data_IF_480194853843
#
_entry.id   IF_480194853843
#
_cell.length_a   1.000
_cell.length_b   1.000
_cell.length_c   1.000
_cell.angle_alpha   90.00
_cell.angle_beta   90.00
_cell.angle_gamma   90.00
#
_symmetry.space_group_name_H-M   'P 1'
#
loop_
_entity.id
_entity.type
_entity.pdbx_description
1 polymer ?
#
# COMPACT_ATOMS: atom_id res chain seq x y z
N UNK A 1 27.40 -37.30 0.14
CA UNK A 1 26.82 -36.56 -0.52
C UNK A 1 26.18 -35.71 0.65
N UNK A 2 25.75 -34.53 0.56
CA UNK A 2 25.58 -33.44 1.47
C UNK A 2 24.22 -32.91 1.27
N UNK A 3 23.10 -33.76 1.54
CA UNK A 3 21.82 -32.92 1.29
C UNK A 3 21.89 -31.62 2.21
N UNK A 4 21.88 -30.31 1.37
CA UNK A 4 21.70 -29.02 2.17
C UNK A 4 20.14 -28.71 1.98
N UNK A 5 20.08 -29.14 2.82
CA UNK A 5 18.28 -28.46 3.73
C UNK A 5 18.14 -27.17 3.32
N UNK A 6 17.85 -26.57 2.48
CA UNK A 6 17.69 -24.50 2.80
C UNK A 6 16.34 -24.60 3.86
N UNK A 7 16.89 -23.36 4.40
CA UNK A 7 16.36 -23.16 4.99
C UNK A 7 15.08 -22.85 5.06
N UNK A 8 13.71 -23.11 6.06
CA UNK A 8 12.54 -23.14 5.59
C UNK A 8 11.87 -21.31 4.73
N UNK A 9 13.16 -20.09 5.41
CA UNK A 9 12.78 -19.05 5.20
C UNK A 9 13.32 -18.90 3.44
N UNK A 10 13.92 -19.11 2.59
CA UNK A 10 14.28 -19.34 1.06
C UNK A 10 12.67 -19.81 0.51
N UNK A 11 12.40 -21.00 1.33
CA UNK A 11 11.25 -21.65 0.58
C UNK A 11 9.88 -20.17 0.56
N UNK A 12 9.27 -19.59 1.68
CA UNK A 12 8.61 -19.00 1.87
C UNK A 12 9.18 -17.32 0.79
N UNK A 13 10.18 -17.05 1.00
CA UNK A 13 10.63 -16.62 -0.31
C UNK A 13 10.14 -16.53 -2.08
N UNK A 14 10.97 -17.45 -1.95
CA UNK A 14 10.39 -18.18 -3.16
C UNK A 14 8.90 -18.07 -3.32
N UNK A 15 8.29 -18.49 -2.64
CA UNK A 15 6.66 -18.68 -2.61
C UNK A 15 5.91 -17.11 -3.02
N UNK A 16 6.72 -16.16 -1.94
CA UNK A 16 6.21 -14.70 -1.72
C UNK A 16 6.74 -14.05 -3.65
N UNK A 17 7.99 -14.80 -3.93
CA UNK A 17 8.39 -14.35 -5.45
C UNK A 17 7.55 -14.21 -6.19
N UNK A 18 7.02 -15.98 -6.13
CA UNK A 18 6.42 -16.81 -7.40
C UNK A 18 4.85 -15.93 -7.45
N UNK A 19 4.51 -15.35 -6.57
CA UNK A 19 3.11 -15.03 -6.41
C UNK A 19 3.20 -13.58 -6.83
N UNK A 20 4.09 -12.75 -6.32
CA UNK A 20 4.42 -11.54 -7.00
C UNK A 20 4.33 -11.64 -8.44
N UNK A 21 4.78 -12.46 -9.17
CA UNK A 21 4.94 -12.36 -10.53
C UNK A 21 3.78 -12.56 -10.76
N UNK A 22 2.34 -13.13 -10.44
CA UNK A 22 1.27 -13.07 -10.83
C UNK A 22 0.71 -11.87 -11.08
N UNK A 23 0.27 -11.67 -12.44
CA UNK A 23 -0.47 -10.52 -12.72
C UNK A 23 -1.37 -9.92 -11.60
N UNK A 24 -2.67 -11.20 -11.74
CA UNK A 24 -3.63 -10.70 -10.57
C UNK A 24 -3.20 -10.72 -9.19
N UNK A 25 -1.83 -10.65 -8.68
CA UNK A 25 -1.27 -10.73 -7.50
C UNK A 25 -1.72 -9.58 -6.65
N UNK A 26 -1.51 -8.23 -7.17
CA UNK A 26 -2.05 -6.88 -6.97
C UNK A 26 -3.56 -7.15 -6.71
N UNK A 27 -4.46 -7.23 -7.56
CA UNK A 27 -6.20 -7.52 -7.06
C UNK A 27 -6.28 -7.97 -5.53
N UNK A 28 -5.27 -9.23 -5.62
CA UNK A 28 -5.48 -10.31 -4.26
C UNK A 28 -5.27 -9.77 -3.35
N UNK A 29 -3.97 -9.42 -3.60
CA UNK A 29 -3.84 -8.56 -2.07
C UNK A 29 -4.68 -7.40 -1.44
N UNK A 30 -4.96 -6.55 -2.67
CA UNK A 30 -6.32 -5.53 -2.32
C UNK A 30 -7.63 -6.25 -1.30
N UNK A 31 -8.11 -7.33 -2.44
CA UNK A 31 -9.25 -7.84 -1.85
C UNK A 31 -8.81 -8.43 -0.30
N UNK A 32 -7.25 -8.80 0.42
CA UNK A 32 -7.15 -9.56 1.34
C UNK A 32 -6.72 -8.28 2.63
N UNK A 33 -6.22 -7.15 2.19
CA UNK A 33 -6.44 -6.12 2.70
C UNK A 33 -7.85 -5.40 2.96
N UNK A 34 -8.58 -5.73 2.15
CA UNK A 34 -10.09 -5.07 2.49
C UNK A 34 -10.66 -6.12 3.46
N UNK A 35 -10.60 -7.30 3.28
CA UNK A 35 -11.31 -8.38 4.50
C UNK A 35 -10.70 -8.10 5.83
N UNK A 36 -9.95 -7.78 5.45
CA UNK A 36 -8.60 -7.56 7.12
C UNK A 36 -9.57 -6.16 7.61
N UNK A 37 -9.46 -4.93 7.16
CA UNK A 37 -9.87 -3.68 7.24
C UNK A 37 -11.24 -4.00 7.68
N UNK A 38 -12.42 -4.70 7.01
CA UNK A 38 -13.88 -5.16 7.40
C UNK A 38 -13.85 -5.83 8.75
N UNK A 39 -12.82 -7.11 8.91
CA UNK A 39 -12.55 -7.95 10.32
C UNK A 39 -12.44 -6.87 11.36
N UNK A 40 -11.00 -6.41 11.18
CA UNK A 40 -11.03 -4.97 12.16
C UNK A 40 -11.75 -4.25 12.59
N UNK A 41 -12.61 -3.56 11.77
CA UNK A 41 -13.84 -2.68 11.72
C UNK A 41 -15.06 -3.54 12.32
N UNK A 42 -15.07 -4.82 12.59
CA UNK A 42 -16.20 -5.33 13.14
C UNK A 42 -16.22 -6.17 14.41
N UNK A 43 -14.91 -5.76 14.74
CA UNK A 43 -14.53 -6.59 16.25
C UNK A 43 -14.16 -5.59 17.05
N UNK A 44 -13.80 -5.85 18.48
CA UNK A 44 -13.41 -5.34 19.71
C UNK A 44 -11.99 -4.18 19.15
N UNK A 45 -11.29 -4.88 18.53
CA UNK A 45 -9.81 -4.04 17.88
C UNK A 45 -10.47 -3.10 17.36
N UNK A 46 -11.79 -2.58 16.55
CA UNK A 46 -12.12 -1.30 16.11
C UNK A 46 -11.72 -0.33 16.97
N UNK A 47 -11.85 -0.08 18.00
CA UNK A 47 -11.61 1.14 19.26
C UNK A 47 -10.04 1.44 18.90
N UNK A 48 -8.87 0.22 18.74
CA UNK A 48 -7.80 0.68 18.61
C UNK A 48 -7.62 1.10 17.55
N UNK A 49 -7.81 0.47 16.08
CA UNK A 49 -7.95 0.79 15.48
C UNK A 49 -8.23 2.32 14.52
N UNK A 50 -9.52 2.72 15.31
CA UNK A 50 -10.19 4.50 14.94
C UNK A 50 -9.23 5.22 15.60
N UNK A 51 -9.08 5.11 16.92
CA UNK A 51 -8.05 5.73 17.78
C UNK A 51 -6.58 6.18 16.69
N UNK A 52 -5.98 4.95 16.26
CA UNK A 52 -4.62 5.24 15.04
C UNK A 52 -4.80 5.87 14.20
N UNK A 53 -6.25 5.80 14.12
CA UNK A 53 -6.41 6.30 12.53
C UNK A 53 -6.50 7.96 12.89
N UNK A 54 -7.14 8.73 14.07
CA UNK A 54 -7.32 9.59 14.56
C UNK A 54 -6.43 10.46 15.03
N UNK A 55 -5.13 9.79 15.45
CA UNK A 55 -4.46 10.37 16.18
C UNK A 55 -3.96 11.41 15.38
N UNK A 56 -3.80 12.66 16.29
CA UNK A 56 -3.15 14.05 15.70
C UNK A 56 -1.43 13.76 15.30
N UNK A 57 -1.87 14.30 13.87
CA UNK A 57 -0.07 14.44 13.43
C UNK A 57 -0.23 15.70 13.20
N UNK A 58 1.00 16.63 13.79
CA UNK A 58 1.36 18.01 13.30
C UNK A 58 2.96 18.21 13.03
N UNK A 59 3.06 18.50 11.73
CA UNK A 59 4.20 19.25 11.35
C UNK A 59 4.20 20.57 11.82
N UNK A 60 4.97 20.75 11.74
CA UNK A 60 5.14 22.36 12.35
C UNK A 60 6.64 23.28 11.31
N UNK A 61 6.97 24.10 10.76
CA UNK A 61 8.27 24.59 10.13
C UNK A 61 7.76 26.35 10.44
N UNK A 62 8.47 26.65 11.83
CA UNK A 62 8.06 28.17 12.01
C UNK A 62 7.02 28.22 12.23
N UNK A 63 6.43 29.73 11.90
CA UNK A 63 5.23 29.88 12.21
C UNK A 63 4.01 28.84 11.07
N UNK A 64 4.85 28.09 9.81
CA UNK A 64 3.43 26.99 9.44
C UNK A 64 3.46 25.94 9.90
N UNK A 65 2.04 25.78 10.98
CA UNK A 65 1.76 24.12 11.00
C UNK A 65 0.54 23.62 10.12
N UNK A 66 1.22 22.52 10.34
CA UNK A 66 -0.42 21.78 9.55
C UNK A 66 -0.45 20.51 10.39
N UNK A 67 -1.73 20.94 11.41
CA UNK A 67 -1.97 19.43 11.86
C UNK A 67 -3.55 18.89 11.08
N UNK A 68 -3.16 17.47 10.82
CA UNK A 68 -4.23 16.81 10.45
C UNK A 68 -4.57 15.48 11.34
N UNK A 69 -5.15 14.22 10.95
CA UNK A 69 -5.20 13.28 11.77
C UNK A 69 -4.54 12.23 11.00
N UNK A 70 -3.93 10.98 11.36
CA UNK A 70 -3.05 10.75 10.69
C UNK A 70 -3.52 9.52 9.64
N UNK A 71 -5.17 9.63 9.66
CA UNK A 71 -5.92 8.98 8.65
C UNK A 71 -5.74 9.85 7.33
N UNK A 72 -5.61 11.23 7.36
CA UNK A 72 -5.89 12.41 6.04
C UNK A 72 -4.24 12.33 5.68
N UNK A 73 -2.91 12.34 6.63
CA UNK A 73 -1.73 11.70 6.02
C UNK A 73 -1.38 10.46 5.23
N UNK A 74 -2.17 9.76 5.52
CA UNK A 74 -2.05 8.32 4.66
C UNK A 74 -2.92 8.78 3.60
N UNK A 75 -3.98 9.09 3.42
CA UNK A 75 -4.76 9.19 2.25
C UNK A 75 -4.00 10.17 1.59
N UNK A 76 -3.54 11.32 1.76
CA UNK A 76 -3.00 12.32 0.54
C UNK A 76 -1.77 11.89 0.44
N UNK A 77 -0.92 10.88 1.16
CA UNK A 77 0.60 10.38 1.03
C UNK A 77 0.23 9.28 -0.25
N UNK A 78 -0.47 8.50 0.27
CA UNK A 78 -0.85 7.62 -0.88
C UNK A 78 -1.60 7.78 -2.41
N UNK A 79 -2.23 8.70 -1.70
CA UNK A 79 -3.03 9.40 -3.22
C UNK A 79 -1.75 9.86 -3.99
N UNK A 80 -0.76 10.63 -3.72
CA UNK A 80 -0.04 11.48 -4.24
C UNK A 80 1.06 10.44 -4.95
N UNK A 81 1.27 9.18 -4.46
CA UNK A 81 2.07 8.03 -5.40
C UNK A 81 1.23 7.47 -6.23
N UNK A 82 -0.12 6.92 -5.81
CA UNK A 82 -0.81 6.81 -7.01
C UNK A 82 -1.13 7.83 -7.97
N UNK A 83 -1.48 9.00 -8.16
CA UNK A 83 -1.85 9.92 -8.95
C UNK A 83 -0.46 10.09 -9.88
N UNK A 84 1.13 10.08 -9.34
CA UNK A 84 1.98 9.99 -9.86
C UNK A 84 2.44 8.97 -10.67
N UNK A 85 2.64 7.63 -10.65
CA UNK A 85 2.19 6.66 -11.23
C UNK A 85 1.18 6.70 -12.47
N UNK A 86 0.18 7.06 -11.78
CA UNK A 86 -1.30 7.02 -13.34
C UNK A 86 -0.74 8.23 -13.96
N UNK A 87 -0.39 9.24 -13.47
CA UNK A 87 0.08 10.77 -14.48
C UNK A 87 1.69 10.14 -15.37
N UNK A 88 2.54 9.05 -14.81
CA UNK A 88 3.69 8.51 -15.92
C UNK A 88 2.60 7.73 -16.40
N UNK A 89 2.15 6.93 -16.48
CA UNK A 89 1.37 6.04 -17.07
C UNK A 89 0.83 7.01 -18.57
N UNK A 90 0.24 7.75 -18.19
CA UNK A 90 -0.35 9.01 -18.75
C UNK A 90 0.16 9.00 -19.94
N UNK A 91 1.26 9.93 -19.15
CA UNK A 91 2.40 10.77 -20.29
C UNK A 91 2.99 9.73 -21.54
N UNK A 92 3.68 8.42 -21.01
CA UNK A 92 3.80 7.83 -21.37
C UNK A 92 2.82 7.27 -22.64
N UNK A 93 1.24 6.74 -22.59
CA UNK A 93 0.32 6.45 -23.81
C UNK A 93 0.03 7.89 -24.24
N UNK A 94 0.36 9.04 -24.24
CA UNK A 94 0.38 10.41 -24.94
C UNK A 94 1.47 10.88 -25.28
N UNK A 95 2.80 10.02 -25.60
CA UNK A 95 3.86 10.14 -26.11
C UNK A 95 4.12 8.63 -27.43
N UNK A 96 4.19 7.91 -26.39
CA UNK A 96 4.74 6.89 -27.54
C UNK A 96 3.08 5.57 -27.52
N UNK A 97 2.35 5.77 -26.68
CA UNK A 97 1.15 4.77 -26.61
C UNK A 97 -0.17 5.12 -27.88
N UNK A 98 -1.56 4.42 -27.89
CA UNK A 98 -2.24 4.90 -28.79
C UNK A 98 -3.22 6.11 -28.61
N UNK A 99 -2.63 6.64 -27.30
CA UNK A 99 -3.12 8.28 -27.25
C UNK A 99 -2.70 9.23 -28.61
N UNK A 100 -1.17 8.74 -28.92
CA UNK A 100 -0.84 9.88 -29.76
C UNK A 100 -1.42 10.69 -30.99
N UNK A 101 -2.64 9.51 -31.22
CA UNK A 101 -2.91 9.78 -33.00
C UNK A 101 -4.11 10.77 -33.23
#
# INVERSE_FOLDING_TARGET
MKTRTRPPFDKALRLLQDFLHLEAAGGLFLMAATVVALLVANTPLKGYYTALLELPLEIRIGAFGLAKPLLLWINDGLMAVFFFLVGMELKRELVEGHLSS
#
